data_IF_725588516417
#
_entry.id   IF_725588516417
#
_cell.length_a   1.000
_cell.length_b   1.000
_cell.length_c   1.000
_cell.angle_alpha   90.00
_cell.angle_beta   90.00
_cell.angle_gamma   90.00
#
_symmetry.space_group_name_H-M   'P 1'
#
loop_
_entity.id
_entity.type
_entity.pdbx_description
1 polymer ?
#
# COMPACT_ATOMS: atom_id res chain seq x y z
N UNK A 1 0.38 10.29 8.67
CA UNK A 1 1.43 10.22 9.74
C UNK A 1 1.19 10.99 10.87
N UNK A 2 1.25 12.23 10.53
CA UNK A 2 1.05 13.85 10.97
C UNK A 2 -0.42 13.57 12.04
N UNK A 3 -1.52 12.95 11.33
CA UNK A 3 -2.76 13.25 12.01
C UNK A 3 -2.76 12.51 13.08
N UNK A 4 -2.41 10.78 12.80
CA UNK A 4 -2.31 10.16 13.81
C UNK A 4 -1.48 10.76 15.06
N UNK A 5 -0.41 10.95 14.74
CA UNK A 5 0.82 11.67 15.95
C UNK A 5 -0.15 12.34 16.59
N UNK A 6 -0.83 13.97 16.47
CA UNK A 6 -1.37 14.53 16.83
C UNK A 6 -2.45 13.69 17.78
N UNK A 7 -3.31 12.75 17.39
CA UNK A 7 -4.47 11.61 18.10
C UNK A 7 -3.40 10.81 19.14
N UNK A 8 -2.30 10.96 19.14
CA UNK A 8 -1.51 9.99 20.18
C UNK A 8 -1.44 8.73 19.55
N UNK A 9 -1.78 8.85 18.43
CA UNK A 9 -1.59 7.06 17.70
C UNK A 9 -0.26 6.68 17.13
N UNK A 10 0.42 5.54 18.33
CA UNK A 10 2.05 5.67 17.12
C UNK A 10 1.71 5.13 15.86
N UNK A 11 2.48 5.06 14.95
CA UNK A 11 2.58 5.12 14.06
C UNK A 11 3.77 3.94 13.24
N UNK A 12 3.88 3.10 12.37
CA UNK A 12 4.89 2.24 11.10
C UNK A 12 3.87 3.10 9.72
N UNK A 13 4.48 3.45 8.63
CA UNK A 13 4.75 3.92 7.83
C UNK A 13 5.50 2.97 6.32
N UNK A 14 5.30 2.15 5.14
CA UNK A 14 5.77 2.52 4.00
C UNK A 14 5.46 3.18 3.03
N UNK A 15 6.37 3.65 2.21
CA UNK A 15 6.05 4.27 1.21
C UNK A 15 6.79 3.74 0.12
N UNK A 16 5.79 2.97 -1.42
CA UNK A 16 6.78 1.93 -1.81
C UNK A 16 6.15 3.22 -3.35
N UNK A 17 7.67 3.99 -4.09
CA UNK A 17 7.44 4.43 -5.33
C UNK A 17 7.21 3.78 -6.58
N UNK A 18 6.68 4.10 -7.70
CA UNK A 18 5.65 3.30 -8.55
C UNK A 18 6.60 2.87 -9.46
N UNK A 19 8.16 3.15 -9.33
CA UNK A 19 8.91 2.03 -9.98
C UNK A 19 8.86 0.63 -9.75
N UNK A 20 8.37 0.33 -8.50
CA UNK A 20 7.99 -1.32 -8.02
C UNK A 20 6.48 -1.41 -7.87
N UNK A 21 5.79 -0.59 -8.82
CA UNK A 21 4.71 -1.16 -9.33
C UNK A 21 4.26 -1.51 -10.55
N UNK A 22 4.29 -2.66 -11.30
CA UNK A 22 4.32 -3.61 -12.35
C UNK A 22 3.72 -2.82 -13.36
N UNK A 23 2.18 -2.44 -13.47
CA UNK A 23 1.22 -1.59 -13.83
C UNK A 23 2.20 -0.23 -14.68
N UNK A 24 2.69 0.33 -13.54
CA UNK A 24 3.14 1.70 -13.47
C UNK A 24 4.58 0.82 -15.12
N UNK A 25 4.92 -0.08 -14.64
CA UNK A 25 6.32 0.00 -15.34
C UNK A 25 6.12 -0.30 -17.31
N UNK A 26 4.87 -1.04 -17.15
CA UNK A 26 4.52 -1.25 -18.28
C UNK A 26 3.91 -0.36 -19.24
N UNK A 27 3.00 0.97 -18.32
CA UNK A 27 3.06 1.82 -18.65
C UNK A 27 4.08 3.03 -19.39
N UNK A 28 5.39 2.80 -18.16
CA UNK A 28 6.25 3.53 -18.76
C UNK A 28 6.14 4.93 -18.20
N UNK A 29 5.19 4.94 -17.15
CA UNK A 29 5.29 6.30 -15.97
C UNK A 29 4.81 5.60 -14.60
N UNK A 30 6.39 5.93 -14.06
CA UNK A 30 6.35 5.98 -12.60
C UNK A 30 6.48 6.86 -11.87
N UNK A 31 5.65 7.80 -12.47
CA UNK A 31 6.01 9.16 -11.65
C UNK A 31 5.15 9.20 -10.00
N UNK A 32 5.44 8.83 -8.99
CA UNK A 32 4.43 9.34 -7.71
C UNK A 32 5.09 7.81 -6.70
N UNK A 33 3.96 7.71 -5.79
CA UNK A 33 3.98 6.86 -4.89
C UNK A 33 3.00 6.23 -4.17
N UNK A 34 2.99 5.18 -3.51
CA UNK A 34 1.67 4.60 -2.36
C UNK A 34 2.56 4.40 -1.68
N UNK A 35 2.03 5.41 -0.50
CA UNK A 35 2.36 5.28 0.97
C UNK A 35 0.87 4.86 2.09
N UNK A 36 1.38 3.53 2.78
CA UNK A 36 0.79 3.19 3.41
C UNK A 36 0.97 3.72 5.26
N UNK A 37 0.29 3.70 6.07
CA UNK A 37 0.24 4.25 7.37
C UNK A 37 -0.24 3.62 8.07
N UNK A 38 0.44 2.34 9.40
CA UNK A 38 -0.70 1.06 9.84
C UNK A 38 0.27 1.82 11.76
N UNK A 39 -1.06 1.21 12.61
CA UNK A 39 -0.70 1.83 13.65
C UNK A 39 0.19 0.64 14.55
N UNK A 40 1.27 0.74 15.07
CA UNK A 40 1.98 0.22 15.75
C UNK A 40 1.84 -1.22 16.76
N UNK A 41 2.04 -1.80 17.07
CA UNK A 41 2.08 -3.23 17.61
C UNK A 41 0.67 -3.75 17.05
N UNK A 42 -0.23 -3.10 16.31
CA UNK A 42 -1.79 -4.14 15.76
C UNK A 42 -1.58 -4.07 14.61
N UNK A 43 -0.70 -3.49 13.57
CA UNK A 43 -0.87 -3.83 12.27
C UNK A 43 -2.05 -2.93 11.75
N UNK A 44 -2.82 -2.25 12.15
CA UNK A 44 -4.21 -2.19 11.67
C UNK A 44 -3.64 -0.78 10.77
N UNK A 45 -4.18 -0.74 9.66
CA UNK A 45 -4.61 0.12 8.34
C UNK A 45 -5.25 1.08 8.78
N UNK A 46 -4.44 2.21 8.89
CA UNK A 46 -4.80 3.95 9.69
C UNK A 46 -5.36 4.65 8.06
N UNK A 47 -4.79 4.72 7.27
CA UNK A 47 -4.51 5.55 6.07
C UNK A 47 -3.58 5.31 4.46
N UNK A 48 -4.00 5.55 3.73
CA UNK A 48 -3.25 5.24 2.35
C UNK A 48 -2.89 6.78 2.05
N UNK A 49 -1.73 7.18 1.22
CA UNK A 49 -2.03 8.50 0.39
C UNK A 49 -0.98 7.62 -1.16
N UNK A 50 -1.95 8.26 -2.39
CA UNK A 50 -1.09 7.83 -3.38
C UNK A 50 -1.08 9.03 -3.92
N UNK A 51 -0.17 9.26 -4.84
CA UNK A 51 0.37 10.12 -5.97
C UNK A 51 0.54 9.22 -7.01
N UNK A 52 -0.86 8.75 -8.26
CA UNK A 52 -0.35 7.46 -9.24
C UNK A 52 -0.99 8.08 -10.66
N UNK A 53 -1.10 7.72 -11.83
CA UNK A 53 -2.48 7.73 -12.46
C UNK A 53 -3.21 6.09 -11.50
N UNK A 54 -4.67 6.94 -11.63
CA UNK A 54 -5.50 5.77 -11.32
C UNK A 54 -5.87 5.96 -9.81
N UNK A 55 -5.06 6.85 -9.26
CA UNK A 55 -5.31 7.25 -7.84
C UNK A 55 -6.47 7.16 -7.08
N UNK A 56 -7.23 7.67 -7.90
CA UNK A 56 -8.74 8.04 -7.38
C UNK A 56 -9.41 6.51 -7.61
N UNK A 57 -9.14 5.62 -7.88
CA UNK A 57 -10.24 3.97 -8.15
C UNK A 57 -9.08 3.37 -7.22
N UNK A 58 -7.96 3.56 -6.85
CA UNK A 58 -7.39 2.40 -6.07
C UNK A 58 -7.77 2.70 -4.76
N UNK A 59 -7.84 4.46 -4.37
CA UNK A 59 -7.71 4.42 -2.76
C UNK A 59 -9.45 3.77 -2.44
N UNK A 60 -10.60 3.77 -2.85
CA UNK A 60 -11.48 3.14 -2.68
C UNK A 60 -11.22 1.71 -2.44
N UNK A 61 -10.17 0.88 -2.83
CA UNK A 61 -9.68 -0.30 -2.30
C UNK A 61 -9.68 -0.08 -0.47
N UNK A 62 -8.41 0.54 -0.33
CA UNK A 62 -8.15 1.29 0.80
C UNK A 62 -9.19 1.62 1.70
N UNK A 63 -9.95 2.47 0.84
CA UNK A 63 -11.10 2.87 2.26
C UNK A 63 -11.99 1.86 2.85
N UNK A 64 -12.26 0.69 1.87
CA UNK A 64 -12.97 -0.37 1.94
C UNK A 64 -12.04 -1.42 3.46
N UNK A 65 -10.71 -1.63 3.39
CA UNK A 65 -9.80 -2.34 4.10
C UNK A 65 -9.69 -1.25 5.27
N UNK A 66 -9.91 -0.14 5.54
CA UNK A 66 -10.00 0.96 6.48
C UNK A 66 -10.72 0.63 7.27
N UNK A 67 -12.79 0.47 6.29
CA UNK A 67 -13.89 0.45 6.92
C UNK A 67 -14.07 -1.10 7.68
N UNK A 68 -13.36 -2.05 6.99
CA UNK A 68 -13.24 -3.12 7.58
C UNK A 68 -12.16 -3.63 8.73
N UNK A 69 -11.25 -2.80 9.16
CA UNK A 69 -10.23 -2.50 10.31
C UNK A 69 -8.94 -3.41 9.86
N UNK A 70 -8.97 -3.82 8.71
CA UNK A 70 -8.11 -4.40 7.83
C UNK A 70 -6.55 -4.39 8.72
N UNK A 71 -5.72 -5.68 8.75
CA UNK A 71 -4.34 -5.48 8.68
C UNK A 71 -3.34 -5.26 7.71
N UNK A 72 -2.27 -4.81 7.40
CA UNK A 72 -1.18 -4.55 6.74
C UNK A 72 -1.14 -6.15 6.03
N UNK A 73 -0.81 -7.60 7.05
CA UNK A 73 -0.82 -8.38 6.73
C UNK A 73 -2.12 -9.34 5.59
N UNK A 74 -3.35 -9.10 6.93
CA UNK A 74 -4.29 -9.33 5.80
C UNK A 74 -4.49 -8.92 4.40
N UNK A 75 -4.36 -7.83 4.14
CA UNK A 75 -4.03 -6.87 2.98
C UNK A 75 -3.47 -7.31 2.03
N UNK A 76 -1.78 -7.54 2.54
CA UNK A 76 -0.56 -8.55 1.43
C UNK A 76 -1.50 -9.92 1.55
N UNK A 77 -2.02 -10.26 2.01
CA UNK A 77 -2.47 -12.00 1.74
C UNK A 77 -3.51 -12.11 0.63
N UNK A 78 -4.27 -10.96 0.62
CA UNK A 78 -5.39 -10.99 -0.67
C UNK A 78 -4.28 -10.81 -2.28
N UNK A 79 -5.82 -11.79 -2.68
CA UNK A 79 -5.01 -11.66 -4.18
C UNK A 79 -5.94 -10.11 -5.14
N UNK A 80 -4.37 -9.61 -5.59
CA UNK A 80 -5.17 -8.35 -6.22
C UNK A 80 -4.30 -9.00 -7.92
N UNK A 81 -4.97 -8.29 -8.76
CA UNK A 81 -5.12 -8.57 -10.07
C UNK A 81 -4.00 -8.46 -10.90
N UNK A 82 -2.76 -8.80 -11.13
CA UNK A 82 -1.72 -8.66 -11.75
C UNK A 82 -1.41 -7.58 -12.81
N UNK A 83 -0.43 -6.39 -12.95
CA UNK A 83 -0.41 -5.34 -13.63
C UNK A 83 -2.19 -4.41 -13.38
N UNK A 84 -2.24 -4.06 -12.13
CA UNK A 84 -3.47 -2.85 -12.24
C UNK A 84 -2.56 -2.06 -11.00
N UNK A 85 -2.92 -0.85 -10.96
CA UNK A 85 -2.69 0.14 -10.10
C UNK A 85 -2.51 -0.08 -8.51
N UNK A 86 -4.04 -0.72 -8.61
CA UNK A 86 -4.66 -1.28 -7.15
C UNK A 86 -3.66 -2.58 -6.54
N UNK A 87 -2.87 -3.55 -7.35
CA UNK A 87 -2.03 -4.07 -6.96
C UNK A 87 -0.54 -3.54 -6.06
N UNK A 88 -0.42 -2.33 -6.71
CA UNK A 88 0.35 -1.16 -5.86
C UNK A 88 -0.12 -1.30 -3.78
N UNK A 89 -0.97 -1.45 -3.68
CA UNK A 89 -1.36 -1.34 -2.15
C UNK A 89 -0.92 -2.83 -1.42
N UNK A 90 -1.09 -4.32 -2.59
CA UNK A 90 -0.27 -5.52 -2.03
C UNK A 90 0.81 -5.15 -1.58
N UNK A 91 1.36 -4.65 -2.88
CA UNK A 91 3.13 -4.81 -2.84
C UNK A 91 3.45 -3.75 -1.37
N UNK A 92 2.98 -2.89 -1.39
CA UNK A 92 3.50 -1.64 -0.36
C UNK A 92 3.26 -2.53 1.09
N UNK A 93 1.69 -3.14 1.16
CA UNK A 93 1.68 -3.83 2.79
C UNK A 93 2.94 -4.72 2.73
N UNK A 94 3.64 -5.15 1.66
CA UNK A 94 4.41 -6.42 1.77
C UNK A 94 6.16 -5.67 2.28
N UNK A 95 6.03 -4.78 1.81
CA UNK A 95 7.32 -4.03 2.63
C UNK A 95 7.55 -3.71 3.86
N UNK A 96 6.30 -4.17 4.25
CA UNK A 96 6.20 -3.83 6.29
C UNK A 96 7.27 -4.95 6.88
N UNK A 97 7.32 -6.24 6.16
CA UNK A 97 7.84 -7.58 6.33
C UNK A 97 8.97 -8.16 5.71
N UNK A 98 9.00 -7.37 4.24
CA UNK A 98 10.16 -7.57 3.36
C UNK A 98 10.53 -6.74 2.60
N UNK A 99 12.10 -7.37 1.62
CA UNK A 99 12.30 -6.18 1.01
C UNK A 99 11.52 -6.07 -0.35
N UNK A 100 11.00 -5.16 -1.18
CA UNK A 100 10.30 -5.05 -2.68
C UNK A 100 10.65 -5.72 -3.30
N UNK A 101 12.52 -5.48 -3.58
CA UNK A 101 13.09 -6.15 -4.64
C UNK A 101 13.30 -7.43 -4.56
N UNK A 102 13.09 -8.30 -3.58
CA UNK A 102 13.18 -9.29 -3.56
C UNK A 102 11.83 -10.23 -3.78
N UNK A 103 10.61 -9.70 -3.69
CA UNK A 103 9.74 -9.79 -4.03
C UNK A 103 9.58 -10.71 -5.92
N UNK A 104 9.13 -12.07 -5.90
CA UNK A 104 8.60 -12.24 -7.14
C UNK A 104 7.46 -11.32 -7.93
N UNK A 105 7.24 -11.79 -9.07
CA UNK A 105 6.08 -10.84 -9.59
C UNK A 105 5.00 -11.17 -9.12
N UNK A 106 4.68 -11.77 -8.72
CA UNK A 106 3.03 -12.23 -7.47
C UNK A 106 3.26 -12.96 -6.09
N UNK A 107 4.83 -12.30 -5.25
CA UNK A 107 5.10 -13.13 -4.20
C UNK A 107 3.29 -12.70 -3.33
N UNK A 108 3.18 -13.38 -2.62
CA UNK A 108 2.42 -13.25 -0.94
C UNK A 108 3.01 -13.37 0.33
#
# INVERSE_FOLDING_TARGET
>A
KTQAHREGIETDSRTLTLENVPRALVNFDTRGFIKMVAEAGTGRLLGVQAVAAEAGELIQAAALAIRARMTIGEIADQLFPYLTMVEGLKLAAQTFTKDVKQLSCCAG
#
